data_IF_780160858278
#
_entry.id   IF_780160858278
#
_cell.length_a   1.000
_cell.length_b   1.000
_cell.length_c   1.000
_cell.angle_alpha   90.00
_cell.angle_beta   90.00
_cell.angle_gamma   90.00
#
_symmetry.space_group_name_H-M   'P 1'
#
loop_
_entity.id
_entity.type
_entity.pdbx_description
1 polymer ?
#
# COMPACT_ATOMS: atom_id res chain seq x y z
N UNK A 1 -9.05 40.25 44.60
CA UNK A 1 -9.17 38.76 44.33
C UNK A 1 -9.15 38.58 43.17
N UNK A 2 -10.92 39.09 42.91
CA UNK A 2 -11.41 38.54 41.52
C UNK A 2 -10.80 38.16 40.24
N UNK A 3 -10.07 39.93 39.95
CA UNK A 3 -9.37 40.38 38.83
C UNK A 3 -8.33 39.68 38.50
N UNK A 4 -7.45 39.22 39.76
CA UNK A 4 -6.17 38.52 39.98
C UNK A 4 -6.30 36.71 39.48
N UNK A 5 -7.44 36.23 39.94
CA UNK A 5 -8.06 35.10 39.70
C UNK A 5 -8.87 35.06 38.17
N UNK A 6 -9.29 35.88 37.68
CA UNK A 6 -9.86 36.21 36.02
C UNK A 6 -8.33 35.61 35.30
N UNK A 7 -7.46 36.36 35.45
CA UNK A 7 -6.31 36.60 34.95
C UNK A 7 -5.52 35.38 34.68
N UNK A 8 -5.43 34.97 36.21
CA UNK A 8 -4.32 33.27 36.27
C UNK A 8 -5.82 32.67 35.51
N UNK A 9 -6.58 32.23 35.52
CA UNK A 9 -7.62 31.63 34.51
C UNK A 9 -7.70 31.95 32.77
N UNK A 10 -7.63 33.04 32.56
CA UNK A 10 -7.25 33.65 30.93
C UNK A 10 -5.86 32.93 30.89
N UNK A 11 -4.63 32.88 31.59
CA UNK A 11 -3.32 32.62 31.31
C UNK A 11 -3.36 31.11 30.91
N UNK A 12 -4.04 30.34 31.88
CA UNK A 12 -4.05 28.61 31.92
C UNK A 12 -4.89 28.20 30.66
N UNK A 13 -6.44 28.91 30.05
CA UNK A 13 -6.74 29.24 29.03
C UNK A 13 -6.21 29.11 27.69
N UNK A 14 -5.40 30.47 27.73
CA UNK A 14 -4.20 30.40 26.79
C UNK A 14 -3.01 29.72 26.79
N UNK A 15 -2.65 29.24 27.34
CA UNK A 15 -1.46 28.14 27.22
C UNK A 15 -2.06 26.79 26.95
N UNK A 16 -3.24 26.60 27.12
CA UNK A 16 -3.97 24.85 26.91
C UNK A 16 -4.35 25.37 25.30
N UNK A 17 -4.41 26.49 25.19
CA UNK A 17 -5.09 26.50 23.24
C UNK A 17 -3.93 26.42 22.77
N UNK A 18 -2.80 27.34 23.01
CA UNK A 18 -1.06 26.95 22.24
C UNK A 18 -0.91 25.22 22.26
N UNK A 19 -1.19 24.58 23.57
CA UNK A 19 -0.69 23.49 23.70
C UNK A 19 -1.32 22.64 22.70
N UNK A 20 -3.12 22.80 22.58
CA UNK A 20 -3.84 21.96 21.49
C UNK A 20 -3.78 22.34 20.03
N UNK A 21 -3.49 23.69 19.98
CA UNK A 21 -2.96 23.92 18.71
C UNK A 21 -1.22 23.18 18.18
N UNK A 22 -0.85 23.13 19.22
CA UNK A 22 0.50 22.25 18.99
C UNK A 22 0.43 20.79 18.61
N UNK A 23 -0.28 20.40 19.39
CA UNK A 23 -1.04 18.83 19.18
C UNK A 23 -1.82 18.67 18.21
N UNK A 24 -2.06 19.37 17.42
CA UNK A 24 -3.64 19.81 16.27
C UNK A 24 -2.41 19.70 14.72
N UNK A 25 -1.32 20.43 15.41
CA UNK A 25 -0.51 20.78 14.15
C UNK A 25 0.33 19.39 13.62
N UNK A 26 1.18 18.55 15.14
CA UNK A 26 1.81 17.98 14.64
C UNK A 26 1.24 16.28 14.57
N UNK A 27 -0.43 16.43 14.91
CA UNK A 27 -0.52 14.97 14.70
C UNK A 27 -1.17 15.25 13.04
N UNK A 28 -1.52 16.57 12.50
CA UNK A 28 -2.14 16.53 11.37
C UNK A 28 -0.53 16.49 10.21
N UNK A 29 0.71 16.78 10.53
CA UNK A 29 1.83 16.78 9.66
C UNK A 29 2.47 15.37 9.94
N UNK A 30 2.06 14.74 10.91
CA UNK A 30 2.45 12.81 10.81
C UNK A 30 1.24 12.44 10.26
N UNK A 31 0.18 12.77 9.89
CA UNK A 31 -1.14 11.87 9.46
C UNK A 31 -0.58 12.30 8.00
N UNK A 32 -0.20 13.17 7.69
CA UNK A 32 -0.36 13.74 6.12
C UNK A 32 1.32 12.88 5.73
N UNK A 33 2.00 12.85 6.07
CA UNK A 33 3.20 11.73 5.97
C UNK A 33 3.26 10.37 5.49
N UNK A 34 2.23 9.96 7.16
CA UNK A 34 1.74 9.11 7.18
C UNK A 34 0.80 8.06 5.48
N UNK A 35 0.35 9.10 5.28
CA UNK A 35 -0.34 8.90 4.41
C UNK A 35 0.48 8.89 2.88
N UNK A 36 1.40 10.44 2.26
CA UNK A 36 2.23 10.41 1.30
C UNK A 36 2.96 9.04 1.30
N UNK A 37 3.65 8.67 2.46
CA UNK A 37 4.52 7.30 2.37
C UNK A 37 3.53 5.88 1.88
N UNK A 38 2.08 6.07 2.44
CA UNK A 38 1.31 4.85 1.70
C UNK A 38 0.98 5.11 0.12
N UNK A 39 0.40 6.51 -0.46
CA UNK A 39 0.15 6.54 -1.45
C UNK A 39 1.48 6.47 -2.31
N UNK A 40 2.54 6.59 -1.96
CA UNK A 40 4.20 6.84 -2.55
C UNK A 40 4.06 5.31 -2.74
N UNK A 41 4.22 4.00 -1.91
CA UNK A 41 4.22 2.95 -1.93
C UNK A 41 3.22 2.42 -2.64
N UNK A 42 1.85 2.59 -2.56
CA UNK A 42 0.68 1.86 -3.53
C UNK A 42 0.98 2.26 -5.06
N UNK A 43 1.89 3.68 -5.34
CA UNK A 43 1.53 3.79 -6.87
C UNK A 43 3.18 3.55 -7.31
N UNK A 44 4.25 3.40 -6.48
CA UNK A 44 5.50 2.41 -6.85
C UNK A 44 4.99 0.87 -7.11
N UNK A 45 3.87 0.54 -6.56
CA UNK A 45 3.58 -1.23 -6.21
C UNK A 45 3.05 -1.14 -7.84
N UNK A 46 2.04 -0.42 -7.97
CA UNK A 46 1.21 -0.49 -8.95
C UNK A 46 1.97 -0.37 -10.31
N UNK A 47 2.70 0.35 -10.11
CA UNK A 47 3.94 0.55 -11.44
C UNK A 47 4.41 -0.66 -11.77
N UNK A 48 5.28 -1.13 -10.69
CA UNK A 48 5.75 -2.70 -10.92
C UNK A 48 5.00 -3.68 -11.20
N UNK A 49 3.89 -4.07 -11.08
CA UNK A 49 3.23 -4.46 -11.10
C UNK A 49 2.72 -4.15 -13.09
N UNK A 50 2.33 -2.89 -13.13
CA UNK A 50 2.35 -2.91 -14.36
C UNK A 50 3.27 -3.33 -15.36
N UNK A 51 4.42 -2.74 -15.34
CA UNK A 51 5.26 -3.36 -16.21
C UNK A 51 5.53 -4.64 -16.43
N UNK A 52 5.43 -5.75 -14.96
CA UNK A 52 5.39 -6.91 -14.92
C UNK A 52 4.69 -7.76 -15.46
N UNK A 53 3.10 -6.63 -15.63
CA UNK A 53 2.07 -7.39 -16.99
C UNK A 53 2.65 -7.31 -18.16
N UNK A 54 3.05 -5.96 -18.62
CA UNK A 54 3.20 -5.91 -19.63
C UNK A 54 4.54 -6.67 -20.26
N UNK A 55 5.58 -7.03 -19.31
CA UNK A 55 6.69 -7.86 -19.77
C UNK A 55 6.35 -9.21 -20.26
N UNK A 56 5.63 -9.70 -19.10
CA UNK A 56 4.74 -11.46 -19.65
C UNK A 56 3.70 -11.28 -19.85
N UNK A 57 3.08 -9.75 -20.86
CA UNK A 57 1.80 -10.40 -21.10
C UNK A 57 1.25 -11.91 -21.89
N UNK A 58 0.81 -11.80 -21.73
CA UNK A 58 -0.16 -13.79 -22.58
C UNK A 58 1.02 -14.86 -22.78
N UNK A 59 1.90 -14.64 -21.42
CA UNK A 59 2.67 -15.80 -21.19
C UNK A 59 1.69 -16.98 -20.50
N UNK A 60 1.92 -18.01 -20.99
CA UNK A 60 1.04 -19.42 -20.60
C UNK A 60 0.98 -19.34 -18.70
N UNK A 61 0.10 -19.79 -18.52
CA UNK A 61 -0.08 -19.88 -16.77
C UNK A 61 0.65 -20.32 -16.30
N UNK A 62 1.36 -21.94 -17.14
CA UNK A 62 2.32 -22.52 -16.68
C UNK A 62 3.30 -22.09 -16.51
N UNK A 63 4.14 -21.58 -17.46
CA UNK A 63 5.10 -20.74 -17.76
C UNK A 63 5.71 -19.58 -16.68
N UNK A 64 4.33 -18.82 -16.24
CA UNK A 64 4.07 -18.14 -14.98
C UNK A 64 4.21 -18.56 -13.74
N UNK A 65 3.87 -20.21 -13.22
CA UNK A 65 3.73 -20.69 -12.48
C UNK A 65 5.13 -21.17 -11.75
N UNK A 66 6.10 -21.94 -13.07
CA UNK A 66 6.99 -21.78 -13.11
C UNK A 66 8.02 -21.25 -12.31
N UNK A 67 8.12 -19.54 -13.44
CA UNK A 67 8.94 -18.42 -12.96
C UNK A 67 8.41 -18.48 -11.28
N UNK A 68 7.41 -18.62 -10.98
CA UNK A 68 7.30 -17.80 -9.48
C UNK A 68 7.46 -18.75 -8.69
N UNK A 69 7.43 -20.30 -9.24
CA UNK A 69 8.40 -20.98 -7.70
C UNK A 69 9.73 -21.21 -7.81
N UNK A 70 10.58 -20.91 -9.29
CA UNK A 70 11.64 -20.57 -8.85
C UNK A 70 12.27 -19.47 -8.46
N UNK A 71 11.19 -18.13 -8.05
CA UNK A 71 11.98 -17.29 -7.19
C UNK A 71 11.32 -17.55 -5.90
N UNK A 72 10.51 -18.23 -5.58
CA UNK A 72 10.48 -18.90 -4.37
C UNK A 72 11.51 -19.87 -3.47
N UNK A 73 12.13 -20.64 -4.74
CA UNK A 73 12.98 -21.32 -4.45
C UNK A 73 14.50 -20.53 -4.51
N UNK A 74 14.89 -19.60 -4.38
CA UNK A 74 15.94 -18.80 -4.09
C UNK A 74 15.57 -17.77 -3.35
N UNK A 75 14.29 -17.42 -2.90
CA UNK A 75 14.49 -16.52 -1.71
C UNK A 75 13.55 -17.40 -0.45
N UNK A 76 13.83 -18.96 -0.07
CA UNK A 76 13.38 -19.39 0.89
C UNK A 76 12.85 -19.48 2.38
N UNK A 77 13.95 -17.82 3.00
CA UNK A 77 13.58 -17.53 3.94
C UNK A 77 12.21 -16.24 4.43
N UNK A 78 12.25 -16.14 2.80
CA UNK A 78 10.79 -15.37 2.52
C UNK A 78 9.52 -15.26 3.10
N UNK A 79 9.30 -16.79 3.14
CA UNK A 79 8.44 -17.75 3.22
C UNK A 79 6.90 -17.45 2.00
N UNK A 80 7.43 -17.50 0.92
CA UNK A 80 6.63 -17.36 0.26
C UNK A 80 5.17 -17.79 -0.51
N UNK A 81 4.45 -17.71 -0.61
CA UNK A 81 3.01 -18.47 -0.46
C UNK A 81 2.76 -18.31 -1.94
N UNK A 82 2.88 -20.11 -2.74
CA UNK A 82 2.19 -19.71 -4.33
C UNK A 82 0.28 -20.53 -3.95
N UNK A 83 -0.66 -19.47 -4.61
CA UNK A 83 -1.66 -20.35 -4.53
C UNK A 83 -2.46 -20.16 -5.39
N UNK A 84 -3.15 -21.17 -5.97
CA UNK A 84 -3.77 -21.52 -7.37
C UNK A 84 -5.01 -21.32 -7.07
N UNK A 85 -6.08 -20.60 -8.28
CA UNK A 85 -7.33 -20.18 -8.15
C UNK A 85 -7.94 -19.81 -9.18
N UNK A 86 -9.05 -20.66 -9.67
CA UNK A 86 -9.49 -20.93 -10.74
C UNK A 86 -8.99 -20.06 -12.43
N UNK A 87 -8.63 -18.89 -12.41
CA UNK A 87 -7.87 -17.58 -13.53
C UNK A 87 -6.90 -16.97 -12.88
N UNK A 88 -6.63 -17.50 -11.49
CA UNK A 88 -5.16 -16.65 -10.77
C UNK A 88 -4.62 -17.35 -9.89
N UNK A 89 -3.25 -16.41 -9.76
CA UNK A 89 -2.53 -17.43 -9.59
C UNK A 89 -1.82 -16.07 -8.05
N UNK A 90 -1.85 -16.58 -7.13
CA UNK A 90 -1.45 -16.13 -6.21
C UNK A 90 -0.24 -15.91 -5.20
N UNK A 91 0.84 -14.74 -5.95
CA UNK A 91 2.19 -15.34 -5.16
C UNK A 91 2.60 -14.01 -3.85
N UNK A 92 2.21 -14.68 -2.92
CA UNK A 92 2.08 -13.71 -2.10
C UNK A 92 0.63 -12.78 -1.64
N UNK A 93 0.89 -11.58 -1.45
CA UNK A 93 -0.11 -10.89 -1.86
C UNK A 93 0.04 -10.44 -3.31
N UNK A 94 0.59 -10.83 -4.17
CA UNK A 94 0.60 -10.40 -5.36
C UNK A 94 -0.50 -11.30 -6.51
N UNK A 95 -1.32 -10.20 -7.35
CA UNK A 95 -2.67 -11.62 -7.92
C UNK A 95 -1.52 -11.42 -9.12
N UNK A 96 -1.84 -12.69 -9.97
CA UNK A 96 -1.62 -13.07 -11.34
C UNK A 96 -2.81 -13.26 -11.81
N UNK A 97 -3.63 -12.47 -13.15
CA UNK A 97 -5.03 -12.42 -13.96
C UNK A 97 -4.48 -13.46 -15.25
N UNK A 98 -5.38 -14.56 -15.08
CA UNK A 98 -4.81 -15.07 -16.39
C UNK A 98 -6.81 -15.56 -17.35
N UNK A 99 -6.70 -15.26 -18.12
CA UNK A 99 -7.80 -15.39 -19.30
C UNK A 99 -7.85 -16.65 -20.58
N UNK A 100 -8.28 -17.47 -20.72
CA UNK A 100 -7.70 -18.37 -21.85
C UNK A 100 -6.38 -18.92 -22.15
N UNK A 101 -6.16 -19.10 -20.17
CA UNK A 101 -4.66 -19.84 -20.09
C UNK A 101 -3.48 -18.81 -20.06
N UNK A 102 -3.51 -17.44 -20.49
CA UNK A 102 -2.62 -16.71 -20.98
C UNK A 102 -2.70 -15.27 -19.97
N UNK A 103 -1.55 -15.16 -18.91
CA UNK A 103 -1.64 -13.87 -18.48
C UNK A 103 -1.70 -12.57 -19.39
N UNK A 104 -2.86 -11.94 -18.17
CA UNK A 104 -3.49 -10.68 -19.15
C UNK A 104 -2.98 -9.11 -17.99
N UNK A 105 -2.88 -9.54 -16.93
CA UNK A 105 -2.44 -8.73 -15.88
C UNK A 105 -2.11 -8.93 -14.51
N UNK A 106 -1.26 -8.19 -13.74
CA UNK A 106 -0.48 -8.37 -12.76
C UNK A 106 -1.52 -7.45 -11.56
N UNK A 107 -1.48 -7.73 -10.61
CA UNK A 107 -2.30 -7.41 -9.31
C UNK A 107 -3.75 -6.75 -9.29
N UNK A 108 -3.93 -5.87 -8.44
CA UNK A 108 -5.57 -5.53 -8.87
C UNK A 108 -5.97 -4.47 -9.49
N UNK A 109 -4.96 -4.33 -10.59
CA UNK A 109 -5.59 -3.92 -11.83
C UNK A 109 -6.63 -4.44 -12.84
N UNK A 110 -7.92 -4.16 -12.28
CA UNK A 110 -8.92 -4.11 -13.22
C UNK A 110 -8.57 -3.73 -14.73
N UNK A 111 -8.31 -4.01 -15.49
CA UNK A 111 -7.79 -3.35 -16.92
C UNK A 111 -9.31 -3.02 -17.42
N UNK A 112 -9.90 -1.47 -17.04
CA UNK A 112 -10.52 -0.63 -17.37
C UNK A 112 -10.87 -0.49 -18.90
N UNK A 113 -10.29 -1.42 -19.88
CA UNK A 113 -10.34 -1.17 -21.11
C UNK A 113 -11.60 -0.43 -21.33
N UNK A 114 -11.75 0.99 -21.43
CA UNK A 114 -13.11 1.27 -22.28
C UNK A 114 -12.99 2.06 -23.14
#
# INVERSE_FOLDING_TARGET
MKTKMMTFTLIVLLVGCVVLAYLWIDRSISLSYARQSADVEIAAMRRMERLLGDAWIDMPEQAVLEKLHADAERHPTEMIVITKEENVIWFHDTRFNFEHGKLKSVGNSQIRRN
#
